data_IF_170739688860
#
_entry.id   IF_170739688860
#
_cell.length_a   1.000
_cell.length_b   1.000
_cell.length_c   1.000
_cell.angle_alpha   90.00
_cell.angle_beta   90.00
_cell.angle_gamma   90.00
#
_symmetry.space_group_name_H-M   'P 1'
#
loop_
_entity.id
_entity.type
_entity.pdbx_description
1 polymer ?
#
# COMPACT_ATOMS: atom_id res chain seq x y z
N UNK A 1 19.23 -21.73 31.71
CA UNK A 1 19.60 -22.20 30.41
C UNK A 1 19.64 -21.01 30.08
N UNK A 2 20.60 -20.09 29.17
CA UNK A 2 20.66 -19.14 28.65
C UNK A 2 21.60 -19.30 27.55
N UNK A 3 21.46 -18.96 26.31
CA UNK A 3 21.52 -19.20 25.07
C UNK A 3 21.84 -17.91 23.86
N UNK A 4 22.67 -16.62 24.31
CA UNK A 4 23.03 -15.59 23.85
C UNK A 4 23.78 -16.27 22.34
N UNK A 5 23.14 -15.96 21.06
CA UNK A 5 23.88 -15.64 20.01
C UNK A 5 24.65 -14.25 19.69
N UNK A 6 25.72 -14.61 20.09
CA UNK A 6 27.19 -13.26 19.39
C UNK A 6 27.52 -13.25 18.40
N UNK A 7 27.46 -11.64 17.72
CA UNK A 7 27.76 -11.77 16.03
C UNK A 7 29.16 -11.96 15.57
N UNK A 8 29.82 -12.88 14.85
CA UNK A 8 31.15 -12.82 14.45
C UNK A 8 31.48 -12.01 13.54
N UNK A 9 32.53 -11.27 14.34
CA UNK A 9 33.48 -10.25 13.75
C UNK A 9 34.70 -10.96 13.37
N UNK A 10 34.57 -11.21 12.01
CA UNK A 10 36.07 -11.15 11.43
C UNK A 10 37.14 -10.55 11.23
N UNK A 11 37.91 -10.06 12.24
CA UNK A 11 38.96 -9.00 12.16
C UNK A 11 39.84 -9.81 11.05
N UNK A 12 40.60 -8.97 9.97
CA UNK A 12 42.26 -9.16 9.37
C UNK A 12 43.26 -9.53 10.17
N UNK A 13 44.00 -10.36 10.48
CA UNK A 13 45.41 -10.02 10.11
C UNK A 13 46.35 -11.80 9.73
N UNK A 14 46.98 -11.61 8.83
CA UNK A 14 47.98 -10.79 8.20
C UNK A 14 48.91 -11.70 7.82
N UNK A 15 49.59 -11.21 6.09
CA UNK A 15 50.90 -12.25 5.95
C UNK A 15 50.83 -12.17 4.31
N UNK A 16 51.93 -11.38 3.90
CA UNK A 16 52.74 -11.24 2.97
C UNK A 16 52.60 -12.14 1.57
N UNK A 17 52.87 -10.43 0.74
CA UNK A 17 53.72 -10.84 -0.02
C UNK A 17 53.49 -10.49 -1.96
N UNK A 18 53.77 -9.30 -2.42
CA UNK A 18 54.14 -8.62 -3.49
C UNK A 18 54.09 -8.36 -4.61
N UNK A 19 53.93 -6.58 -4.91
CA UNK A 19 54.21 -5.94 -6.34
C UNK A 19 53.46 -5.75 -6.79
N UNK A 20 53.31 -4.34 -7.19
CA UNK A 20 54.12 -3.17 -7.60
C UNK A 20 53.22 -2.57 -8.71
N UNK A 21 53.26 -1.16 -8.64
CA UNK A 21 52.78 -0.14 -9.23
C UNK A 21 50.95 -0.05 -9.26
N UNK A 22 51.00 1.16 -9.75
CA UNK A 22 51.08 2.89 -9.76
C UNK A 22 49.90 4.00 -9.73
N UNK A 23 49.59 4.65 -8.78
CA UNK A 23 49.71 6.07 -8.80
C UNK A 23 48.12 6.38 -8.44
N UNK A 24 47.67 6.96 -7.25
CA UNK A 24 45.90 7.72 -7.07
C UNK A 24 46.19 9.04 -8.41
N UNK A 25 44.98 9.72 -8.12
CA UNK A 25 44.25 10.01 -7.32
C UNK A 25 43.29 10.57 -8.37
N UNK A 26 41.73 10.56 -7.32
CA UNK A 26 40.24 10.98 -6.89
C UNK A 26 39.73 12.35 -8.33
N UNK A 27 38.29 11.98 -8.72
CA UNK A 27 38.15 12.66 -9.26
C UNK A 27 36.33 12.43 -9.77
N UNK A 28 35.31 12.76 -9.21
CA UNK A 28 33.67 13.04 -9.04
C UNK A 28 33.39 12.98 -10.89
N UNK A 29 32.35 12.23 -11.24
CA UNK A 29 31.54 12.32 -12.49
C UNK A 29 30.04 12.03 -11.90
N UNK A 30 29.13 12.72 -11.57
CA UNK A 30 27.82 12.99 -12.43
C UNK A 30 26.85 11.75 -12.57
N UNK A 31 26.12 11.25 -11.75
CA UNK A 31 24.92 10.27 -11.88
C UNK A 31 23.95 10.66 -12.94
N UNK A 32 24.35 10.61 -14.14
CA UNK A 32 23.99 11.25 -15.25
C UNK A 32 22.54 10.22 -15.77
N UNK A 33 21.46 10.52 -15.23
CA UNK A 33 19.85 10.22 -15.52
C UNK A 33 20.23 10.21 -17.18
N UNK A 34 19.98 8.58 -17.91
CA UNK A 34 19.92 8.30 -19.06
C UNK A 34 18.08 7.79 -19.05
N UNK A 35 17.49 8.94 -19.72
CA UNK A 35 16.04 8.48 -20.82
C UNK A 35 16.28 7.55 -21.75
N UNK A 36 15.89 6.29 -21.39
CA UNK A 36 15.63 5.07 -22.78
C UNK A 36 14.69 5.24 -23.18
N UNK A 37 14.82 6.31 -24.40
CA UNK A 37 13.80 5.58 -25.72
C UNK A 37 14.18 4.44 -26.07
N UNK A 38 13.04 3.72 -26.02
CA UNK A 38 13.23 2.01 -26.24
C UNK A 38 13.33 2.02 -27.90
N UNK A 39 13.55 2.04 -28.79
CA UNK A 39 13.27 1.77 -30.05
C UNK A 39 12.52 0.29 -30.30
N UNK A 40 11.34 0.42 -30.67
CA UNK A 40 10.66 -0.74 -30.88
C UNK A 40 10.82 -1.35 -32.26
N UNK A 41 11.78 -2.41 -32.04
CA UNK A 41 12.21 -3.38 -32.44
C UNK A 41 13.14 -4.43 -32.00
N UNK A 42 12.84 -5.19 -31.27
CA UNK A 42 13.75 -5.92 -31.00
C UNK A 42 13.78 -7.53 -31.65
N UNK A 43 14.09 -7.30 -32.84
CA UNK A 43 14.64 -8.41 -33.55
C UNK A 43 14.72 -9.45 -32.95
N UNK A 44 14.36 -11.05 -33.25
CA UNK A 44 14.49 -11.96 -32.28
C UNK A 44 15.48 -12.28 -31.83
N UNK A 45 16.32 -11.97 -30.51
CA UNK A 45 17.35 -12.54 -29.70
C UNK A 45 17.40 -14.03 -29.64
N UNK A 46 17.59 -14.95 -30.66
CA UNK A 46 17.74 -15.81 -30.13
C UNK A 46 18.95 -16.37 -29.08
N UNK A 47 18.31 -16.26 -27.67
CA UNK A 47 19.24 -16.83 -26.98
C UNK A 47 19.53 -18.19 -26.82
N UNK A 48 20.92 -18.45 -26.62
CA UNK A 48 21.61 -19.73 -26.35
C UNK A 48 20.88 -20.65 -25.43
N UNK A 49 20.03 -21.74 -26.63
CA UNK A 49 19.10 -22.73 -26.26
C UNK A 49 19.56 -23.80 -25.57
N UNK A 50 20.79 -23.67 -24.86
CA UNK A 50 21.31 -24.14 -23.36
C UNK A 50 20.78 -23.25 -22.02
N UNK A 51 20.43 -21.89 -22.44
CA UNK A 51 19.80 -21.22 -20.91
C UNK A 51 18.45 -21.13 -21.10
N UNK A 52 17.40 -21.28 -22.44
CA UNK A 52 16.31 -21.14 -22.38
C UNK A 52 15.88 -22.86 -21.57
N UNK A 53 16.62 -23.69 -21.94
CA UNK A 53 16.24 -24.83 -21.09
C UNK A 53 16.37 -24.92 -19.49
N UNK A 54 17.65 -24.24 -19.19
CA UNK A 54 17.82 -23.99 -17.91
C UNK A 54 16.23 -23.10 -17.40
N UNK A 55 16.71 -22.49 -17.68
CA UNK A 55 15.10 -21.29 -17.28
C UNK A 55 13.91 -22.08 -17.28
N UNK A 56 13.83 -23.14 -18.47
CA UNK A 56 12.08 -23.65 -18.12
C UNK A 56 12.32 -24.78 -17.27
N UNK A 57 13.40 -25.38 -16.68
CA UNK A 57 13.51 -26.38 -15.59
C UNK A 57 12.98 -25.81 -14.76
N UNK A 58 13.55 -24.43 -14.04
CA UNK A 58 13.32 -23.84 -13.01
C UNK A 58 12.02 -23.11 -13.49
N UNK A 59 11.46 -22.71 -14.46
CA UNK A 59 9.78 -22.20 -14.09
C UNK A 59 9.09 -23.69 -13.67
N UNK A 60 9.28 -24.80 -14.44
CA UNK A 60 8.34 -26.20 -14.36
C UNK A 60 8.37 -26.16 -12.78
N UNK A 61 9.83 -26.18 -11.88
CA UNK A 61 10.17 -26.29 -10.91
C UNK A 61 9.16 -25.97 -10.07
N UNK A 62 9.41 -24.35 -9.69
CA UNK A 62 8.36 -23.48 -9.45
C UNK A 62 7.25 -23.81 -9.28
N UNK A 63 6.23 -24.05 -10.80
CA UNK A 63 4.95 -24.03 -11.48
C UNK A 63 4.65 -25.77 -10.40
N UNK A 64 5.08 -26.65 -10.24
CA UNK A 64 5.28 -27.90 -9.61
C UNK A 64 5.30 -27.79 -7.78
N UNK A 65 5.83 -26.83 -7.32
CA UNK A 65 5.92 -26.34 -5.97
C UNK A 65 4.52 -25.60 -5.66
N UNK A 66 4.26 -24.66 -6.74
CA UNK A 66 2.78 -24.51 -6.19
C UNK A 66 1.94 -24.86 -6.61
N UNK A 67 1.62 -25.52 -7.30
CA UNK A 67 1.10 -27.53 -7.84
C UNK A 67 1.11 -28.16 -6.51
N UNK A 68 1.91 -28.64 -6.02
CA UNK A 68 2.24 -28.96 -4.44
C UNK A 68 1.19 -28.18 -3.44
N UNK A 69 1.38 -27.74 -3.27
CA UNK A 69 1.08 -26.21 -1.92
C UNK A 69 -0.40 -26.33 -2.47
N UNK A 70 -1.00 -25.68 -3.40
CA UNK A 70 -2.24 -26.18 -3.66
C UNK A 70 -3.03 -27.01 -3.18
N UNK A 71 -2.23 -27.97 -3.83
CA UNK A 71 -2.77 -29.27 -3.71
C UNK A 71 -3.00 -29.96 -1.91
N UNK A 72 -1.96 -29.50 -1.17
CA UNK A 72 -2.07 -29.63 0.37
C UNK A 72 -3.06 -28.92 0.74
N UNK A 73 -3.12 -27.24 0.54
CA UNK A 73 -4.04 -26.51 0.81
C UNK A 73 -5.24 -26.48 0.79
N UNK A 74 -6.23 -27.58 -0.36
CA UNK A 74 -7.51 -27.52 -0.45
C UNK A 74 -7.94 -28.37 0.77
N UNK A 75 -7.81 -29.17 2.14
CA UNK A 75 -8.19 -29.73 2.97
C UNK A 75 -7.65 -28.98 4.69
N UNK A 76 -7.99 -27.87 4.98
CA UNK A 76 -7.85 -27.35 6.16
C UNK A 76 -8.96 -28.17 7.07
N UNK A 77 -8.56 -29.67 7.57
CA UNK A 77 -9.30 -30.10 9.04
C UNK A 77 -8.94 -29.10 10.09
N UNK A 78 -10.14 -28.96 10.02
CA UNK A 78 -10.75 -27.90 10.99
C UNK A 78 -10.55 -28.71 12.86
N UNK A 79 -9.99 -29.87 12.44
CA UNK A 79 -9.81 -30.61 13.74
C UNK A 79 -8.20 -30.96 13.90
N UNK A 80 -7.50 -30.64 13.07
CA UNK A 80 -6.11 -30.72 13.31
C UNK A 80 -5.30 -29.77 14.10
N UNK A 81 -6.00 -28.82 14.48
CA UNK A 81 -5.53 -27.42 15.48
C UNK A 81 -6.69 -27.58 16.30
N UNK A 82 -6.07 -27.95 17.58
CA UNK A 82 -6.51 -27.56 18.59
C UNK A 82 -7.16 -26.49 18.85
N UNK A 83 -6.73 -25.62 18.82
CA UNK A 83 -7.41 -23.90 18.67
C UNK A 83 -8.40 -23.77 17.78
N UNK A 84 -8.45 -24.28 16.58
CA UNK A 84 -9.12 -24.58 15.75
C UNK A 84 -10.60 -25.16 16.19
N UNK A 85 -10.44 -26.51 17.21
CA UNK A 85 -11.30 -27.65 17.75
C UNK A 85 -11.65 -26.64 18.69
N UNK A 86 -11.06 -25.70 19.71
CA UNK A 86 -11.80 -24.67 20.72
C UNK A 86 -12.56 -23.61 20.21
N UNK A 87 -12.34 -23.42 19.11
CA UNK A 87 -13.08 -21.91 18.53
C UNK A 87 -14.66 -22.28 17.92
N UNK A 88 -14.62 -24.13 17.41
CA UNK A 88 -15.75 -24.09 16.68
C UNK A 88 -16.64 -25.08 17.69
N UNK A 89 -16.56 -25.17 19.00
CA UNK A 89 -17.03 -25.71 20.07
C UNK A 89 -17.83 -24.58 20.58
N UNK A 90 -17.79 -23.35 20.32
CA UNK A 90 -17.93 -22.28 21.22
C UNK A 90 -18.52 -21.09 20.08
N UNK A 91 -19.12 -21.24 19.04
CA UNK A 91 -19.50 -19.97 17.78
C UNK A 91 -20.04 -19.13 18.34
N UNK A 92 -20.42 -18.98 19.40
CA UNK A 92 -20.92 -17.46 19.91
C UNK A 92 -19.38 -16.51 20.97
N UNK A 93 -18.53 -17.20 20.73
CA UNK A 93 -17.26 -16.61 21.84
C UNK A 93 -17.06 -15.83 20.62
N UNK A 94 -17.35 -14.32 20.41
CA UNK A 94 -16.25 -13.50 19.66
C UNK A 94 -17.79 -12.13 19.95
N UNK A 95 -17.05 -10.85 19.47
CA UNK A 95 -17.86 -9.38 19.39
C UNK A 95 -18.33 -10.06 18.31
N UNK A 96 -19.95 -9.39 18.27
CA UNK A 96 -20.55 -9.46 17.11
C UNK A 96 -19.92 -8.38 16.44
N UNK A 97 -19.81 -8.56 14.99
CA UNK A 97 -19.29 -7.47 14.12
C UNK A 97 -20.69 -6.98 13.28
N UNK A 98 -21.30 -5.90 13.85
CA UNK A 98 -22.43 -5.43 13.20
C UNK A 98 -22.70 -4.98 11.85
N UNK A 99 -21.58 -5.32 10.95
CA UNK A 99 -21.51 -4.95 9.21
C UNK A 99 -21.94 -6.01 8.71
N UNK A 100 -22.07 -7.05 9.35
CA UNK A 100 -22.47 -8.48 8.11
C UNK A 100 -23.99 -8.67 8.47
N UNK A 101 -24.89 -7.76 9.68
CA UNK A 101 -25.90 -8.33 10.37
C UNK A 101 -27.23 -8.24 9.21
N UNK A 102 -26.69 -7.35 7.93
CA UNK A 102 -27.39 -6.72 7.36
C UNK A 102 -28.00 -7.28 6.31
N UNK A 103 -27.86 -8.25 6.47
CA UNK A 103 -28.34 -9.53 4.70
C UNK A 103 -29.82 -10.20 5.31
N UNK A 104 -29.85 -10.25 6.51
CA UNK A 104 -31.03 -11.14 7.13
C UNK A 104 -32.45 -10.35 6.91
N UNK A 105 -33.18 -9.97 6.53
CA UNK A 105 -34.52 -9.45 7.35
C UNK A 105 -35.00 -7.82 7.41
N UNK A 106 -34.38 -7.03 6.66
CA UNK A 106 -35.68 -6.11 6.38
C UNK A 106 -35.58 -5.33 4.96
N UNK A 107 -36.38 -5.50 3.85
CA UNK A 107 -36.52 -4.86 3.09
C UNK A 107 -36.78 -3.01 3.24
N UNK A 108 -35.73 -2.69 3.79
CA UNK A 108 -35.48 -0.86 3.60
C UNK A 108 -34.17 -0.72 2.97
N UNK A 109 -34.65 -0.26 1.51
CA UNK A 109 -33.33 0.19 0.98
C UNK A 109 -33.70 1.93 1.65
N UNK A 110 -32.50 2.03 2.89
CA UNK A 110 -31.96 3.51 2.85
C UNK A 110 -30.75 3.28 1.89
N UNK A 111 -30.85 4.11 0.70
CA UNK A 111 -29.35 3.82 -0.07
C UNK A 111 -28.56 4.85 0.59
N UNK A 112 -27.91 3.55 1.39
CA UNK A 112 -26.67 3.15 2.10
C UNK A 112 -25.75 2.51 0.24
N UNK A 113 -25.55 4.21 -0.14
CA UNK A 113 -23.85 3.72 -1.06
C UNK A 113 -23.76 4.85 -0.16
N UNK A 114 -22.76 3.22 0.62
CA UNK A 114 -21.17 3.55 1.53
C UNK A 114 -20.82 4.06 0.34
N UNK A 115 -20.47 4.89 -0.11
CA UNK A 115 -19.87 6.26 0.06
C UNK A 115 -18.78 6.88 0.91
N UNK A 116 -18.66 5.89 1.37
CA UNK A 116 -17.02 6.09 2.10
C UNK A 116 -16.13 6.59 1.25
N UNK A 117 -16.76 8.06 0.72
CA UNK A 117 -15.71 8.82 0.25
C UNK A 117 -15.27 9.16 0.94
N UNK A 118 -13.82 8.87 1.46
CA UNK A 118 -12.62 8.63 1.66
C UNK A 118 -12.12 10.63 2.16
N UNK A 119 -12.82 10.85 3.18
CA UNK A 119 -12.89 12.21 3.31
C UNK A 119 -11.39 12.50 2.84
N UNK A 120 -10.58 12.84 1.86
CA UNK A 120 -9.68 13.69 1.94
C UNK A 120 -9.33 14.86 2.97
N UNK A 121 -8.20 14.83 3.23
CA UNK A 121 -8.18 15.84 4.69
C UNK A 121 -6.84 17.22 3.84
N UNK A 122 -7.96 18.44 3.86
CA UNK A 122 -7.46 19.09 3.34
C UNK A 122 -6.45 19.98 4.32
N UNK A 123 -5.36 20.31 3.61
CA UNK A 123 -4.80 20.81 4.72
C UNK A 123 -5.38 22.15 5.23
N UNK A 124 -5.88 23.02 4.98
CA UNK A 124 -6.77 23.89 5.33
C UNK A 124 -7.52 24.17 6.42
N UNK A 125 -8.32 22.98 6.17
CA UNK A 125 -9.42 22.33 7.45
C UNK A 125 -8.56 21.84 8.45
N UNK A 126 -7.45 21.02 8.25
CA UNK A 126 -6.80 20.63 8.98
C UNK A 126 -5.85 21.53 9.83
N UNK A 127 -5.56 22.62 9.49
CA UNK A 127 -5.09 23.78 10.23
C UNK A 127 -6.25 24.27 11.13
N UNK A 128 -6.93 24.21 10.69
CA UNK A 128 -8.43 25.35 11.06
C UNK A 128 -8.55 24.08 12.02
N UNK A 129 -8.72 22.82 11.90
CA UNK A 129 -9.39 22.19 12.90
C UNK A 129 -8.43 22.21 14.08
N UNK A 130 -7.11 21.69 14.20
CA UNK A 130 -6.22 21.87 15.27
C UNK A 130 -6.02 23.32 16.10
N UNK A 131 -6.51 24.19 15.13
CA UNK A 131 -6.32 25.73 15.90
C UNK A 131 -8.04 25.62 16.83
N UNK A 132 -8.95 25.04 16.29
CA UNK A 132 -10.29 24.98 17.32
C UNK A 132 -9.70 24.06 18.35
N UNK A 133 -9.18 22.93 18.49
CA UNK A 133 -9.01 22.04 19.65
C UNK A 133 -7.40 22.51 20.34
N UNK A 134 -6.98 23.07 19.82
CA UNK A 134 -6.33 23.28 21.07
C UNK A 134 -6.50 25.34 21.62
N UNK A 135 -7.76 25.57 21.55
CA UNK A 135 -8.55 26.32 22.42
C UNK A 135 -9.34 25.58 23.51
N UNK A 136 -9.90 23.99 23.26
CA UNK A 136 -10.68 23.60 24.04
C UNK A 136 -9.64 22.31 25.04
N UNK A 137 -8.54 22.57 24.53
CA UNK A 137 -7.59 21.55 25.36
C UNK A 137 -6.57 22.22 26.05
N UNK A 138 -6.76 22.13 27.26
CA UNK A 138 -6.18 23.39 28.44
C UNK A 138 -4.92 22.13 28.74
N UNK A 139 -4.34 21.53 28.81
CA UNK A 139 -3.85 20.37 29.37
C UNK A 139 -1.75 20.68 28.88
N UNK A 140 -0.94 20.71 29.41
CA UNK A 140 0.60 20.96 29.19
C UNK A 140 0.57 19.43 27.86
N UNK A 141 0.12 18.39 28.24
CA UNK A 141 0.21 16.98 27.51
C UNK A 141 0.02 17.38 25.76
N UNK A 142 -1.03 18.06 26.11
CA UNK A 142 -2.50 17.92 24.77
C UNK A 142 -1.78 19.01 23.92
N UNK A 143 -1.20 20.08 24.81
CA UNK A 143 -0.64 21.26 24.27
C UNK A 143 0.35 21.42 23.51
N UNK A 144 1.16 20.28 24.12
CA UNK A 144 2.38 19.87 22.85
C UNK A 144 2.59 19.03 21.95
N UNK A 145 1.32 17.93 22.02
CA UNK A 145 0.97 17.52 21.38
C UNK A 145 0.21 18.33 20.10
N UNK A 146 -0.45 19.17 20.34
CA UNK A 146 -0.80 19.75 19.42
C UNK A 146 0.34 21.09 18.51
N UNK A 147 1.25 21.19 19.33
CA UNK A 147 2.53 22.28 18.68
C UNK A 147 3.09 21.24 17.71
N UNK A 148 3.23 20.19 18.32
CA UNK A 148 3.73 18.95 17.11
C UNK A 148 3.27 18.38 15.85
N UNK A 149 2.29 18.07 16.23
CA UNK A 149 1.25 18.15 14.49
C UNK A 149 1.62 19.37 13.90
N UNK A 150 1.23 20.21 14.63
CA UNK A 150 1.07 22.06 14.00
C UNK A 150 3.06 21.97 13.46
N UNK A 151 4.07 21.40 13.98
CA UNK A 151 5.30 21.70 13.38
C UNK A 151 5.21 20.27 12.45
N UNK A 152 4.71 19.27 12.34
CA UNK A 152 4.69 18.63 11.37
C UNK A 152 4.04 19.16 9.77
N UNK A 153 2.65 19.96 10.31
CA UNK A 153 1.96 20.35 9.00
C UNK A 153 2.80 21.54 8.44
N UNK A 154 3.46 22.18 9.35
CA UNK A 154 4.75 23.19 8.25
C UNK A 154 6.24 22.87 7.94
N UNK A 155 5.67 20.97 7.65
CA UNK A 155 7.15 21.12 6.99
C UNK A 155 6.94 20.75 5.48
N UNK A 156 7.69 21.18 4.79
CA UNK A 156 7.27 21.54 3.20
C UNK A 156 7.23 20.42 2.95
N UNK A 157 7.83 18.95 3.13
CA UNK A 157 7.95 17.95 2.77
C UNK A 157 6.99 16.77 2.68
N UNK A 158 6.26 17.24 3.95
CA UNK A 158 4.64 16.57 5.06
C UNK A 158 3.87 17.11 3.64
N UNK A 159 3.73 18.42 3.23
CA UNK A 159 3.02 19.17 2.83
C UNK A 159 2.97 18.51 1.32
N UNK A 160 4.49 18.48 0.67
CA UNK A 160 3.98 17.62 -0.76
C UNK A 160 3.97 16.27 -0.34
N UNK A 161 3.88 15.37 0.58
CA UNK A 161 3.41 14.38 0.14
C UNK A 161 1.98 14.11 0.73
N UNK A 162 1.23 15.26 1.32
CA UNK A 162 -0.28 15.21 1.33
C UNK A 162 -0.82 15.64 0.43
N UNK A 163 -0.28 16.32 -0.36
CA UNK A 163 -0.31 16.53 -1.66
C UNK A 163 -0.50 15.96 -2.13
N UNK A 164 0.40 15.05 -2.98
CA UNK A 164 0.51 13.84 -3.43
C UNK A 164 -0.41 12.50 -3.29
N UNK A 165 -0.25 12.38 -1.57
CA UNK A 165 -1.22 11.08 -1.29
C UNK A 165 -2.82 11.82 -1.92
N UNK A 166 -3.23 12.81 -1.69
CA UNK A 166 -4.51 13.46 -1.97
C UNK A 166 -4.71 13.30 -3.50
N UNK A 167 -4.16 13.00 -4.59
CA UNK A 167 -4.22 13.58 -5.44
C UNK A 167 -4.55 12.02 -6.51
N UNK A 168 -3.37 10.60 -5.47
CA UNK A 168 -3.68 9.80 -5.90
C UNK A 168 -5.04 9.18 -4.96
N UNK A 169 -5.26 9.47 -4.09
CA UNK A 169 -6.41 9.01 -3.28
C UNK A 169 -8.11 9.38 -4.06
N UNK A 170 -8.07 10.69 -4.38
CA UNK A 170 -8.91 11.43 -5.14
C UNK A 170 -9.27 10.41 -6.63
N UNK A 171 -7.94 9.80 -7.27
CA UNK A 171 -8.02 8.42 -8.31
C UNK A 171 -8.13 7.26 -7.81
N UNK A 172 -7.92 6.71 -6.84
CA UNK A 172 -8.40 5.56 -6.43
C UNK A 172 -9.79 5.05 -5.74
N UNK A 173 -10.43 5.93 -4.97
CA UNK A 173 -11.56 5.93 -4.53
C UNK A 173 -12.66 6.35 -5.27
N UNK A 174 -12.28 6.53 -6.59
CA UNK A 174 -13.42 7.15 -7.16
C UNK A 174 -14.55 6.22 -7.64
N UNK A 175 -15.74 6.30 -7.68
CA UNK A 175 -17.00 5.81 -8.39
C UNK A 175 -17.03 5.39 -9.80
N UNK A 176 -17.46 4.56 -9.98
CA UNK A 176 -18.04 4.45 -11.99
C UNK A 176 -18.20 6.23 -12.44
N UNK A 177 -17.41 6.35 -13.52
CA UNK A 177 -18.23 7.62 -13.81
C UNK A 177 -19.92 7.48 -14.42
N UNK A 178 -20.54 8.57 -13.24
CA UNK A 178 -21.87 8.86 -13.69
C UNK A 178 -22.57 8.60 -14.87
N UNK A 179 -23.24 8.04 -15.53
CA UNK A 179 -24.37 8.62 -16.74
C UNK A 179 -25.24 9.47 -16.88
N UNK A 180 -25.65 10.25 -17.70
CA UNK A 180 -26.51 11.31 -17.86
C UNK A 180 -27.80 10.76 -17.64
N UNK A 181 -28.32 10.88 -16.72
CA UNK A 181 -30.05 10.91 -16.47
C UNK A 181 -30.69 11.21 -17.77
N UNK A 182 -30.44 12.28 -18.49
CA UNK A 182 -31.40 12.82 -19.74
C UNK A 182 -30.28 13.43 -20.94
N UNK A 183 -30.89 13.09 -22.22
CA UNK A 183 -30.42 13.81 -22.92
C UNK A 183 -30.57 15.28 -23.29
N UNK A 184 -31.63 15.20 -23.03
CA UNK A 184 -32.49 16.70 -22.98
C UNK A 184 -32.45 17.69 -21.89
N UNK A 185 -31.64 17.50 -21.16
CA UNK A 185 -31.77 18.62 -19.75
C UNK A 185 -32.10 20.44 -20.43
N UNK A 186 -31.63 20.66 -21.39
CA UNK A 186 -31.75 21.78 -21.55
C UNK A 186 -33.16 22.52 -21.93
N UNK A 187 -34.19 21.55 -22.72
CA UNK A 187 -35.41 21.51 -22.97
C UNK A 187 -36.21 21.50 -22.06
N UNK A 188 -35.88 20.45 -20.78
CA UNK A 188 -36.37 20.50 -19.48
C UNK A 188 -36.58 21.70 -18.82
N UNK A 189 -35.09 22.46 -18.62
CA UNK A 189 -34.73 23.54 -18.24
C UNK A 189 -35.56 24.80 -18.94
N UNK A 190 -35.92 24.85 -19.99
CA UNK A 190 -36.82 25.93 -20.67
C UNK A 190 -38.13 25.28 -20.08
N UNK A 191 -39.04 24.21 -20.37
CA UNK A 191 -40.55 23.82 -19.75
C UNK A 191 -40.57 24.28 -18.38
N UNK A 192 -39.52 24.29 -17.24
CA UNK A 192 -39.85 24.54 -16.03
C UNK A 192 -39.84 25.99 -15.72
N UNK A 193 -38.84 27.04 -16.50
CA UNK A 193 -38.89 28.30 -16.40
C UNK A 193 -40.41 28.96 -16.71
N UNK A 194 -40.77 29.58 -16.11
CA UNK A 194 -42.33 30.37 -16.66
C UNK A 194 -42.06 31.42 -17.02
N UNK A 195 -42.81 31.45 -18.03
CA UNK A 195 -42.46 33.25 -18.58
C UNK A 195 -42.77 34.13 -18.18
#
# INVERSE_FOLDING_TARGET
MTTSHLNGLLAEEGGGGGGGGDEEPRGGQQHREMAVDCPGELGSRTLPVRRSAQLERIRQHQEDLRRRREEEGRQLDLNASLRLRKLSQHPHIGIDNPTFLQDSHTSQQLPLGSQHTHALLELEELLLSLKQVRGCLSDQQSQNDVELVLALLNKSDFQSALKIHNAVATSMHRPSPPYPHTHQALQLAMEVTPG
#
